data_IF_035651669457
#
_entry.id   IF_035651669457
#
_cell.length_a   1.000
_cell.length_b   1.000
_cell.length_c   1.000
_cell.angle_alpha   90.00
_cell.angle_beta   90.00
_cell.angle_gamma   90.00
#
_symmetry.space_group_name_H-M   'P 1'
#
loop_
_entity.id
_entity.type
_entity.pdbx_description
1 polymer ?
#
# COMPACT_ATOMS: atom_id res chain seq x y z
N UNK A 1 -59.00 -4.26 45.64
CA UNK A 1 -57.35 -4.36 45.15
C UNK A 1 -56.74 -3.05 46.00
N UNK A 2 -55.27 -3.58 46.97
CA UNK A 2 -54.61 -2.83 47.37
C UNK A 2 -53.43 -3.37 46.64
N UNK A 3 -53.16 -1.96 45.88
CA UNK A 3 -51.92 -1.98 45.07
C UNK A 3 -51.66 -1.08 44.28
N UNK A 4 -50.83 -0.15 44.19
CA UNK A 4 -50.71 1.43 44.11
C UNK A 4 -51.13 1.56 42.60
N UNK A 5 -52.13 2.40 42.26
CA UNK A 5 -52.84 2.36 40.88
C UNK A 5 -52.01 2.77 39.71
N UNK A 6 -50.82 2.86 40.13
CA UNK A 6 -50.02 3.56 39.12
C UNK A 6 -49.25 2.68 38.16
N UNK A 7 -49.56 1.51 38.87
CA UNK A 7 -48.57 -0.12 37.80
C UNK A 7 -49.17 -0.56 36.94
N UNK A 8 -50.71 -0.64 37.32
CA UNK A 8 -51.49 -1.30 36.24
C UNK A 8 -52.43 -1.07 35.58
N UNK A 9 -52.53 -1.63 34.22
CA UNK A 9 -53.34 -1.50 33.27
C UNK A 9 -54.14 -2.28 32.81
N UNK A 10 -55.62 -1.53 33.65
CA UNK A 10 -56.90 -2.64 33.83
C UNK A 10 -57.68 -2.33 32.39
N UNK A 11 -58.37 -4.03 31.42
CA UNK A 11 -59.39 -3.15 30.48
C UNK A 11 -60.57 -3.31 31.23
N UNK A 12 -61.41 -2.68 31.31
CA UNK A 12 -62.61 -2.72 31.17
C UNK A 12 -63.51 -3.82 31.04
N UNK A 13 -64.19 -4.93 32.28
CA UNK A 13 -64.54 -6.04 31.00
C UNK A 13 -66.17 -5.37 31.08
N UNK A 14 -66.53 -4.96 29.91
CA UNK A 14 -67.78 -4.72 29.07
C UNK A 14 -67.85 -3.37 29.74
N UNK A 15 -67.74 -2.82 28.40
CA UNK A 15 -68.58 -1.34 28.13
C UNK A 15 -69.91 -1.16 28.06
N UNK A 16 -71.01 -1.24 28.88
CA UNK A 16 -72.25 -0.74 28.61
C UNK A 16 -72.49 0.39 28.03
N UNK A 17 -72.84 1.08 26.83
CA UNK A 17 -72.29 1.96 25.69
C UNK A 17 -72.78 3.23 26.08
N UNK A 18 -72.87 3.31 27.88
CA UNK A 18 -73.72 4.59 28.01
C UNK A 18 -72.75 4.84 29.23
N UNK A 19 -71.26 4.55 29.56
CA UNK A 19 -70.62 5.32 30.65
C UNK A 19 -71.52 5.26 32.02
N UNK A 20 -71.78 4.20 32.91
CA UNK A 20 -72.64 4.43 34.31
C UNK A 20 -71.80 2.94 34.80
N UNK A 21 -70.82 2.98 35.74
CA UNK A 21 -70.78 2.06 36.53
C UNK A 21 -71.78 1.14 37.29
N UNK A 22 -71.95 0.38 36.59
CA UNK A 22 -73.01 -0.87 37.44
C UNK A 22 -72.80 -1.83 38.14
N UNK A 23 -72.65 -1.30 39.66
CA UNK A 23 -72.46 -2.80 40.54
C UNK A 23 -73.26 -3.87 40.88
N UNK A 24 -72.45 -5.24 40.87
CA UNK A 24 -72.65 -6.28 41.80
C UNK A 24 -73.48 -7.06 40.74
N UNK A 25 -72.81 -7.86 39.96
CA UNK A 25 -73.66 -9.04 39.46
C UNK A 25 -73.28 -9.92 38.46
N UNK A 26 -71.38 -10.88 38.75
CA UNK A 26 -71.28 -11.61 38.22
C UNK A 26 -70.51 -10.74 36.97
N UNK A 27 -69.87 -9.63 37.44
CA UNK A 27 -68.55 -8.93 36.32
C UNK A 27 -67.43 -9.27 36.95
N UNK A 28 -66.87 -10.12 35.68
CA UNK A 28 -65.63 -10.54 35.69
C UNK A 28 -64.20 -9.48 36.48
N UNK A 29 -63.66 -9.54 37.15
CA UNK A 29 -62.63 -8.88 37.89
C UNK A 29 -61.92 -8.02 36.41
N UNK A 30 -62.08 -6.85 36.21
CA UNK A 30 -61.18 -6.23 35.41
C UNK A 30 -59.51 -7.06 35.27
N UNK A 31 -59.43 -8.01 34.31
CA UNK A 31 -58.11 -8.21 34.10
C UNK A 31 -57.31 -6.83 33.48
N UNK A 32 -56.02 -7.13 34.82
CA UNK A 32 -55.27 -6.36 35.16
C UNK A 32 -54.21 -6.82 34.62
N UNK A 33 -52.85 -6.20 33.75
CA UNK A 33 -51.78 -6.30 33.80
C UNK A 33 -50.68 -5.56 34.28
N UNK A 34 -49.69 -5.96 34.50
CA UNK A 34 -48.20 -5.15 34.89
C UNK A 34 -48.32 -4.57 33.64
N UNK A 35 -47.94 -2.97 34.22
CA UNK A 35 -47.69 -1.82 32.83
C UNK A 35 -45.65 -2.03 32.54
N UNK A 36 -45.87 -2.00 30.91
CA UNK A 36 -44.32 -2.25 30.58
C UNK A 36 -43.90 -1.22 30.92
N UNK A 37 -41.82 -1.32 30.86
CA UNK A 37 -41.16 -0.54 30.99
C UNK A 37 -40.70 0.28 30.12
N UNK A 38 -40.64 1.34 29.53
CA UNK A 38 -39.60 2.38 28.97
C UNK A 38 -38.44 1.86 28.75
N UNK A 39 -37.98 1.35 27.37
CA UNK A 39 -36.37 0.93 27.42
C UNK A 39 -35.37 2.30 27.29
N UNK A 40 -34.26 2.50 28.34
CA UNK A 40 -33.40 3.36 27.38
C UNK A 40 -32.87 3.63 26.81
N UNK A 41 -32.09 4.67 25.59
CA UNK A 41 -31.96 5.13 24.49
C UNK A 41 -30.52 4.27 24.29
N UNK A 42 -29.84 3.64 25.57
CA UNK A 42 -28.41 3.17 25.52
C UNK A 42 -28.97 1.39 25.31
N UNK A 43 -29.92 1.09 25.64
CA UNK A 43 -30.33 -0.31 24.93
C UNK A 43 -30.45 -0.31 23.62
N UNK A 44 -30.46 0.53 22.83
CA UNK A 44 -30.55 0.59 21.26
C UNK A 44 -28.83 0.21 20.46
N UNK A 45 -28.08 0.79 21.63
CA UNK A 45 -26.71 0.39 20.99
C UNK A 45 -26.17 -0.58 20.52
N UNK A 46 -25.52 -1.02 19.63
CA UNK A 46 -25.01 -2.37 19.28
C UNK A 46 -23.93 -2.61 20.74
N UNK A 47 -23.20 -1.64 21.31
CA UNK A 47 -22.21 -2.00 22.33
C UNK A 47 -22.49 -2.55 24.06
N UNK A 48 -24.32 -2.63 23.62
CA UNK A 48 -25.12 -3.29 25.26
C UNK A 48 -26.20 -3.79 24.15
N UNK A 49 -25.90 -5.40 25.08
CA UNK A 49 -26.63 -5.98 24.80
C UNK A 49 -28.14 -6.23 26.31
N UNK A 50 -28.93 -6.85 26.00
CA UNK A 50 -30.06 -7.06 27.13
C UNK A 50 -31.19 -7.99 26.95
N UNK A 51 -32.07 -8.17 28.20
CA UNK A 51 -32.35 -8.80 27.91
C UNK A 51 -33.82 -8.45 29.15
N UNK A 52 -34.06 -6.99 28.32
CA UNK A 52 -34.94 -5.72 29.14
C UNK A 52 -36.18 -5.95 28.14
N UNK A 53 -36.45 -6.63 27.53
CA UNK A 53 -37.53 -6.72 26.18
C UNK A 53 -38.55 -6.82 26.90
N UNK A 54 -39.85 -6.38 26.66
CA UNK A 54 -41.07 -6.83 27.38
C UNK A 54 -40.91 -7.11 29.01
N UNK A 55 -40.15 -6.46 29.67
CA UNK A 55 -40.04 -6.39 30.67
C UNK A 55 -41.22 -5.56 31.30
N UNK A 56 -41.86 -5.65 32.39
CA UNK A 56 -43.23 -5.61 33.33
C UNK A 56 -42.80 -4.98 35.07
N UNK A 57 -43.63 -3.91 35.46
CA UNK A 57 -43.30 -3.73 36.59
C UNK A 57 -43.04 -5.26 37.40
N UNK A 58 -42.18 -4.91 38.54
CA UNK A 58 -41.66 -5.68 39.54
C UNK A 58 -40.46 -6.69 38.46
N UNK A 59 -40.32 -6.82 37.45
CA UNK A 59 -39.20 -7.69 36.86
C UNK A 59 -37.83 -6.96 36.84
N UNK A 60 -37.25 -7.80 36.88
CA UNK A 60 -35.75 -7.78 36.51
C UNK A 60 -35.76 -8.17 35.30
N UNK A 61 -34.29 -7.34 34.78
CA UNK A 61 -33.89 -8.02 33.37
C UNK A 61 -31.84 -7.32 33.64
N UNK A 62 -31.13 -7.99 32.81
CA UNK A 62 -29.59 -8.08 32.89
C UNK A 62 -29.27 -6.73 31.47
N UNK A 63 -28.46 -5.65 31.69
CA UNK A 63 -27.88 -5.26 30.81
C UNK A 63 -26.53 -5.64 30.61
N UNK A 64 -25.58 -5.92 29.73
CA UNK A 64 -24.53 -6.40 29.60
C UNK A 64 -23.61 -5.92 28.12
N UNK A 65 -22.61 -6.24 28.36
CA UNK A 65 -21.70 -5.80 26.89
C UNK A 65 -21.91 -6.86 25.83
N UNK A 66 -22.13 -5.92 24.42
CA UNK A 66 -22.76 -6.38 23.25
C UNK A 66 -21.41 -7.45 22.49
N UNK A 67 -20.85 -8.02 21.79
CA UNK A 67 -20.21 -8.46 20.96
C UNK A 67 -19.11 -7.85 20.58
N UNK A 68 -17.89 -8.43 21.07
CA UNK A 68 -16.85 -7.29 21.02
C UNK A 68 -16.73 -6.18 21.33
N UNK A 69 -16.70 -5.95 22.90
CA UNK A 69 -17.40 -4.81 24.01
C UNK A 69 -17.27 -6.06 25.31
N UNK A 70 -16.22 -5.08 26.30
CA UNK A 70 -15.67 -5.75 27.38
C UNK A 70 -16.23 -4.43 28.72
N UNK A 71 -16.40 -5.06 29.70
CA UNK A 71 -17.28 -4.35 30.85
C UNK A 71 -17.94 -4.83 31.45
N UNK A 72 -18.82 -3.72 32.53
CA UNK A 72 -19.56 -4.45 33.73
C UNK A 72 -20.80 -5.06 33.13
N UNK A 73 -21.71 -5.36 33.89
CA UNK A 73 -22.80 -6.04 34.29
C UNK A 73 -24.14 -5.37 35.12
N UNK A 74 -24.67 -5.05 34.72
CA UNK A 74 -25.86 -4.26 35.34
C UNK A 74 -27.01 -5.19 35.21
N UNK A 75 -27.45 -4.88 36.63
CA UNK A 75 -28.98 -5.18 37.11
C UNK A 75 -30.52 -3.99 37.01
N UNK A 76 -30.99 -4.52 36.27
CA UNK A 76 -31.86 -3.39 36.21
C UNK A 76 -33.52 -3.90 36.53
N UNK A 77 -33.78 -2.79 36.72
CA UNK A 77 -35.43 -3.48 37.99
C UNK A 77 -36.48 -2.34 37.08
N UNK A 78 -37.66 -2.68 37.09
CA UNK A 78 -38.73 -2.25 36.26
C UNK A 78 -39.56 -1.35 37.18
N UNK A 79 -39.55 -0.35 37.43
CA UNK A 79 -40.76 0.42 38.32
C UNK A 79 -41.19 1.34 37.53
N UNK A 80 -42.37 0.86 36.83
CA UNK A 80 -42.95 1.08 35.37
C UNK A 80 -43.33 3.01 35.75
N UNK A 81 -43.15 3.54 34.64
CA UNK A 81 -42.82 3.17 33.30
C UNK A 81 -41.26 3.18 33.18
N UNK A 82 -40.38 3.54 34.28
CA UNK A 82 -39.09 3.79 34.08
C UNK A 82 -38.36 2.65 34.89
N UNK A 83 -37.28 2.24 33.86
CA UNK A 83 -36.19 1.23 34.30
C UNK A 83 -35.17 1.55 35.07
N UNK A 84 -34.97 1.36 36.44
CA UNK A 84 -34.06 1.60 37.10
C UNK A 84 -32.77 1.07 37.13
N UNK A 85 -31.53 1.53 37.07
CA UNK A 85 -30.38 1.21 37.48
C UNK A 85 -29.43 2.27 36.39
N UNK A 86 -28.26 1.71 36.45
CA UNK A 86 -27.27 2.11 35.57
C UNK A 86 -27.05 1.54 34.01
N UNK A 87 -26.38 2.12 33.13
CA UNK A 87 -25.77 1.96 32.06
C UNK A 87 -24.69 1.00 32.18
N UNK A 88 -24.11 0.14 31.63
CA UNK A 88 -22.82 -0.54 31.96
C UNK A 88 -21.93 0.17 31.33
N UNK A 89 -20.99 0.03 31.50
CA UNK A 89 -19.26 0.54 30.94
C UNK A 89 -19.25 -0.45 30.10
N UNK A 90 -19.10 -0.36 28.55
CA UNK A 90 -19.18 -1.09 27.65
C UNK A 90 -17.70 -0.68 26.55
N UNK A 91 -16.73 -0.88 26.93
CA UNK A 91 -14.90 -0.70 26.42
C UNK A 91 -15.15 -1.94 24.76
N UNK A 92 -14.75 -1.19 23.65
CA UNK A 92 -14.54 -1.71 22.86
C UNK A 92 -13.10 -3.13 22.92
N UNK A 93 -13.30 -3.96 22.50
CA UNK A 93 -12.16 -4.92 22.51
C UNK A 93 -10.91 -4.67 21.53
N UNK A 94 -9.68 -4.67 21.84
CA UNK A 94 -8.59 -4.59 20.97
C UNK A 94 -8.44 -5.46 19.98
N UNK A 95 -8.75 -5.31 18.41
CA UNK A 95 -7.82 -6.22 17.38
C UNK A 95 -6.67 -6.86 17.97
N UNK A 96 -6.50 -8.15 17.78
CA UNK A 96 -5.09 -9.11 17.74
C UNK A 96 -4.80 -10.34 16.28
N UNK A 97 -6.34 -10.01 15.62
CA UNK A 97 -6.57 -11.40 14.66
C UNK A 97 -6.51 -10.71 13.06
N UNK A 98 -6.48 -11.57 12.44
CA UNK A 98 -6.69 -10.30 11.13
C UNK A 98 -5.43 -8.80 10.84
N UNK A 99 -4.50 -8.94 11.41
CA UNK A 99 -3.60 -7.89 11.53
C UNK A 99 -3.20 -7.94 9.88
N UNK A 100 -3.35 -6.44 9.06
CA UNK A 100 -2.52 -6.96 7.54
C UNK A 100 -1.05 -6.72 7.48
N UNK A 101 -0.89 -7.60 7.03
CA UNK A 101 0.76 -7.99 6.55
C UNK A 101 0.85 -8.08 5.09
N UNK A 102 2.30 -8.45 4.91
CA UNK A 102 2.68 -8.88 3.88
C UNK A 102 4.20 -8.14 3.35
N UNK A 103 4.91 -8.57 2.66
CA UNK A 103 6.13 -7.70 2.36
C UNK A 103 6.05 -6.13 2.07
N UNK A 104 6.48 -5.29 2.96
CA UNK A 104 6.55 -4.04 2.74
C UNK A 104 5.58 -3.26 2.93
N UNK A 105 4.01 -4.21 3.99
CA UNK A 105 3.46 -3.96 4.15
C UNK A 105 3.71 -2.89 5.68
N UNK A 106 3.12 -1.67 5.48
CA UNK A 106 3.16 -0.76 7.24
C UNK A 106 1.45 -0.65 7.67
N UNK A 107 1.23 -1.28 8.88
CA UNK A 107 0.05 -1.43 9.34
C UNK A 107 0.28 -0.13 10.76
N UNK A 108 0.68 0.48 10.97
CA UNK A 108 1.35 0.81 12.52
C UNK A 108 -0.28 1.92 12.99
N UNK A 109 -0.72 2.39 11.54
CA UNK A 109 -2.16 2.93 12.03
C UNK A 109 -3.25 2.10 12.55
N UNK A 110 -3.24 0.57 12.33
CA UNK A 110 -3.84 -0.48 13.11
C UNK A 110 -3.47 -0.73 14.44
N UNK A 111 -2.43 -0.60 14.94
CA UNK A 111 -2.06 -1.01 16.09
C UNK A 111 -2.85 -0.14 17.08
N UNK A 112 -4.01 -1.36 17.77
CA UNK A 112 -4.68 -0.52 19.23
C UNK A 112 -5.60 -0.09 18.38
N UNK A 113 -6.67 -0.56 17.76
CA UNK A 113 -7.53 -0.57 17.22
C UNK A 113 -8.54 -1.31 17.58
N UNK A 114 -9.59 -0.88 18.12
CA UNK A 114 -11.05 -1.39 19.08
C UNK A 114 -12.17 -1.29 18.27
N UNK A 115 -12.64 -2.53 18.59
CA UNK A 115 -14.20 -3.09 18.15
C UNK A 115 -14.93 -1.96 17.17
N UNK A 116 -14.93 -2.07 16.54
CA UNK A 116 -16.47 -1.05 15.39
C UNK A 116 -14.46 0.50 14.50
N UNK A 117 -13.72 0.28 14.91
CA UNK A 117 -12.47 1.32 14.68
C UNK A 117 -11.51 0.93 13.28
N UNK A 118 -11.93 1.68 12.18
CA UNK A 118 -11.54 1.61 11.01
C UNK A 118 -8.98 2.10 10.97
N UNK A 119 -9.02 1.31 10.42
CA UNK A 119 -7.29 1.60 9.85
C UNK A 119 -7.16 1.73 8.82
N UNK A 120 -5.86 2.19 7.48
CA UNK A 120 -5.78 1.75 6.60
C UNK A 120 -4.49 1.65 6.44
N UNK A 121 -4.03 0.36 6.11
CA UNK A 121 -2.70 -0.16 5.98
C UNK A 121 -2.29 0.36 4.72
N UNK A 122 -0.60 0.93 4.56
CA UNK A 122 0.10 1.23 4.14
C UNK A 122 1.34 0.83 3.82
N UNK A 123 2.09 1.04 2.80
CA UNK A 123 3.92 0.50 2.15
C UNK A 123 4.59 1.48 2.77
N UNK A 124 5.70 0.37 3.06
CA UNK A 124 6.51 1.13 3.83
C UNK A 124 7.81 1.70 2.73
N UNK A 125 8.63 3.20 3.26
CA UNK A 125 9.43 3.37 1.99
C UNK A 125 10.36 2.34 0.97
N UNK A 126 10.08 2.57 -0.09
CA UNK A 126 11.09 1.60 -0.78
C UNK A 126 9.61 0.49 -1.45
N UNK A 127 8.58 0.84 -1.31
CA UNK A 127 7.51 -0.21 -1.26
C UNK A 127 6.24 0.78 -2.53
N UNK A 128 5.52 0.08 -3.05
CA UNK A 128 4.52 0.95 -3.66
C UNK A 128 3.16 0.04 -3.79
N UNK A 129 1.91 0.71 -2.96
CA UNK A 129 0.87 -0.21 -3.05
C UNK A 129 0.42 -0.56 -4.43
N UNK A 130 0.18 -2.00 -4.80
CA UNK A 130 -0.46 -2.57 -6.11
C UNK A 130 -1.82 -2.51 -6.39
N UNK A 131 -2.71 -1.91 -5.11
CA UNK A 131 -3.93 -1.69 -5.36
C UNK A 131 -4.73 -0.77 -4.49
N UNK A 132 -5.37 0.46 -4.89
CA UNK A 132 -6.16 1.36 -3.53
C UNK A 132 -6.08 0.58 -2.40
N UNK A 133 -5.56 1.18 -1.53
CA UNK A 133 -5.60 1.05 0.30
C UNK A 133 -7.15 1.10 0.71
N UNK A 134 -7.35 0.12 1.02
CA UNK A 134 -9.14 0.00 1.57
C UNK A 134 -8.88 -0.02 3.03
N UNK A 135 -10.03 0.78 3.91
CA UNK A 135 -9.50 0.69 5.11
C UNK A 135 -10.07 -0.83 5.87
N UNK A 136 -9.60 -1.71 6.51
CA UNK A 136 -9.71 -2.50 7.17
C UNK A 136 -10.66 -2.15 8.98
N UNK A 137 -11.55 -2.64 9.17
CA UNK A 137 -12.61 -2.22 10.37
C UNK A 137 -12.20 -3.44 11.22
N UNK A 138 -12.17 -3.50 12.70
CA UNK A 138 -11.71 -4.08 13.59
C UNK A 138 -13.35 -4.98 13.90
N UNK A 139 -13.17 -5.70 13.64
CA UNK A 139 -14.77 -6.85 13.80
C UNK A 139 -14.99 -6.91 15.28
N UNK A 140 -16.08 -7.63 15.81
CA UNK A 140 -16.84 -7.97 17.19
C UNK A 140 -16.02 -9.32 17.55
N UNK A 141 -15.51 -9.77 16.32
CA UNK A 141 -14.62 -11.41 17.37
C UNK A 141 -13.19 -10.45 17.69
N UNK A 142 -12.97 -9.38 17.54
CA UNK A 142 -11.69 -8.90 17.60
C UNK A 142 -10.44 -9.30 16.63
N UNK A 143 -10.72 -9.34 15.49
CA UNK A 143 -10.12 -9.50 14.37
C UNK A 143 -10.71 -8.46 13.51
N UNK A 144 -9.66 -8.01 12.57
CA UNK A 144 -9.83 -6.66 11.54
C UNK A 144 -10.22 -8.01 10.56
N UNK A 145 -11.35 -7.00 9.08
CA UNK A 145 -11.79 -7.66 8.02
C UNK A 145 -10.65 -7.91 7.36
N UNK A 146 -10.92 -9.13 6.37
CA UNK A 146 -10.22 -9.36 5.44
C UNK A 146 -9.62 -8.41 4.49
N UNK A 147 -8.53 -8.31 4.20
CA UNK A 147 -7.46 -7.25 3.64
C UNK A 147 -6.54 -8.13 2.26
N UNK A 148 -7.11 -7.86 1.40
CA UNK A 148 -6.35 -8.09 0.13
C UNK A 148 -4.59 -7.45 -0.37
N UNK A 149 -4.57 -6.32 0.53
CA UNK A 149 -3.75 -4.94 1.08
C UNK A 149 -2.11 -6.03 0.03
N UNK A 150 -1.77 -5.24 -0.79
CA UNK A 150 -0.43 -5.66 -1.21
C UNK A 150 0.79 -4.74 -1.52
N UNK A 151 1.80 -4.68 -0.88
CA UNK A 151 2.91 -4.31 -1.52
C UNK A 151 3.95 -4.26 -2.51
N UNK A 152 4.15 -4.03 -3.37
CA UNK A 152 5.40 -4.48 -4.26
C UNK A 152 6.99 -3.39 -3.54
N UNK A 153 7.97 -3.99 -4.12
CA UNK A 153 9.29 -3.23 -4.28
C UNK A 153 9.23 -2.11 -5.38
N UNK A 154 9.24 -0.75 -4.77
CA UNK A 154 9.80 0.26 -6.02
C UNK A 154 10.66 -0.14 -7.43
N UNK A 155 9.99 0.21 -8.44
CA UNK A 155 11.37 -0.14 -9.05
C UNK A 155 11.72 1.26 -9.44
N UNK A 156 12.99 0.85 -9.49
CA UNK A 156 14.64 2.08 -9.58
C UNK A 156 13.75 3.13 -11.34
N UNK A 157 14.28 4.06 -10.90
CA UNK A 157 14.18 4.75 -12.33
C UNK A 157 15.19 4.10 -13.54
N UNK A 158 14.81 4.19 -15.30
CA UNK A 158 16.50 3.84 -15.90
C UNK A 158 17.01 4.71 -15.60
N UNK A 159 18.33 3.75 -15.52
CA UNK A 159 19.80 4.62 -15.49
C UNK A 159 20.04 5.06 -16.66
N UNK A 160 19.88 4.89 -17.91
CA UNK A 160 19.60 5.61 -19.12
C UNK A 160 19.16 7.11 -19.41
N UNK A 161 17.80 6.93 -18.22
CA UNK A 161 17.21 8.36 -18.09
C UNK A 161 18.04 9.56 -17.59
N UNK A 162 18.87 8.89 -16.72
CA UNK A 162 19.91 10.02 -16.17
C UNK A 162 21.31 10.46 -17.25
N UNK A 163 21.32 11.93 -17.62
CA UNK A 163 21.99 12.37 -18.31
C UNK A 163 23.65 12.06 -17.98
N UNK A 164 23.46 12.21 -16.80
CA UNK A 164 25.01 11.60 -16.59
C UNK A 164 25.86 10.43 -16.96
N UNK A 165 24.29 9.28 -17.08
CA UNK A 165 24.94 8.19 -17.42
C UNK A 165 24.41 7.45 -18.88
N UNK A 166 23.85 8.12 -19.06
CA UNK A 166 23.49 8.14 -20.61
C UNK A 166 24.13 8.03 -21.75
N UNK A 167 25.61 7.17 -22.11
CA UNK A 167 26.67 7.67 -22.53
C UNK A 167 27.14 6.14 -23.09
N UNK A 168 27.18 6.24 -24.60
CA UNK A 168 27.69 4.70 -25.45
C UNK A 168 28.97 4.26 -24.74
N UNK A 169 29.97 5.07 -24.10
CA UNK A 169 31.00 4.76 -23.26
C UNK A 169 30.91 4.04 -21.81
N UNK A 170 29.56 3.84 -21.33
CA UNK A 170 29.15 3.33 -20.02
C UNK A 170 28.43 2.00 -20.51
N UNK A 171 28.13 1.28 -19.60
CA UNK A 171 27.51 -0.03 -19.80
C UNK A 171 27.78 -0.86 -18.39
N UNK A 172 26.02 -0.76 -17.72
CA UNK A 172 25.53 -1.55 -17.09
C UNK A 172 24.43 -2.30 -16.74
N UNK A 173 24.51 -2.96 -15.54
CA UNK A 173 23.08 -3.52 -14.67
C UNK A 173 22.15 -3.45 -14.01
N UNK A 174 21.98 -1.97 -14.39
CA UNK A 174 20.80 -1.07 -13.62
C UNK A 174 19.47 -1.39 -14.22
N UNK A 175 19.40 -2.26 -15.05
CA UNK A 175 17.61 -1.97 -15.83
C UNK A 175 16.91 -2.68 -15.01
N UNK A 176 15.58 -2.41 -14.73
CA UNK A 176 14.74 -3.11 -13.80
C UNK A 176 14.83 -3.55 -12.46
N UNK A 177 16.26 -2.53 -11.76
CA UNK A 177 16.19 -3.07 -10.22
C UNK A 177 15.05 -2.13 -8.92
N UNK A 178 14.87 -2.95 -8.20
CA UNK A 178 14.31 -2.56 -7.36
C UNK A 178 14.61 -2.11 -6.20
N UNK A 179 13.88 -1.41 -5.36
CA UNK A 179 14.55 -1.33 -3.95
C UNK A 179 15.17 -2.37 -3.18
N UNK A 180 16.26 -1.84 -2.86
CA UNK A 180 17.49 -2.34 -2.18
C UNK A 180 18.08 -3.52 -3.13
N UNK A 181 18.02 -3.53 -4.33
CA UNK A 181 18.87 -4.41 -5.39
C UNK A 181 20.07 -3.57 -5.75
N UNK A 182 21.42 -4.16 -5.74
CA UNK A 182 22.43 -3.33 -6.02
C UNK A 182 22.63 -3.22 -7.86
N UNK A 183 23.48 -2.58 -8.28
CA UNK A 183 24.08 -3.01 -9.99
C UNK A 183 24.98 -2.06 -10.00
N UNK A 184 26.32 -2.42 -11.23
CA UNK A 184 27.22 -2.37 -11.24
C UNK A 184 26.49 -1.28 -12.62
N UNK A 185 27.63 0.06 -12.56
CA UNK A 185 28.07 0.87 -13.91
C UNK A 185 29.75 0.92 -14.00
N UNK A 186 29.89 0.19 -15.16
CA UNK A 186 31.27 0.28 -15.62
C UNK A 186 31.79 1.04 -16.98
N UNK A 187 32.78 0.95 -17.97
CA UNK A 187 32.80 1.35 -18.69
C UNK A 187 32.98 0.41 -20.27
N UNK A 188 32.13 0.35 -21.10
CA UNK A 188 31.69 -0.27 -22.01
C UNK A 188 33.12 -0.90 -23.10
N UNK A 189 33.06 -1.83 -23.90
CA UNK A 189 34.45 -2.34 -24.26
C UNK A 189 34.88 -1.25 -25.68
N UNK A 190 36.28 -1.20 -25.93
CA UNK A 190 36.31 -0.37 -26.48
C UNK A 190 36.64 1.23 -25.88
N UNK A 191 36.56 1.39 -24.10
CA UNK A 191 36.77 2.23 -23.14
C UNK A 191 37.47 1.88 -22.41
N UNK A 192 38.83 2.21 -21.77
CA UNK A 192 39.55 2.45 -20.54
C UNK A 192 38.62 2.84 -19.51
N UNK A 193 39.23 2.53 -18.28
CA UNK A 193 37.94 2.98 -17.21
C UNK A 193 39.31 3.87 -16.43
N UNK A 194 38.94 5.13 -16.20
CA UNK A 194 40.12 5.87 -15.11
C UNK A 194 39.22 5.75 -13.81
N UNK A 195 39.90 5.55 -12.77
CA UNK A 195 39.37 4.88 -11.46
C UNK A 195 38.73 3.77 -11.03
N UNK A 196 37.46 3.68 -10.48
CA UNK A 196 36.87 2.37 -10.48
C UNK A 196 35.14 2.48 -10.44
N UNK A 197 34.94 0.96 -11.02
CA UNK A 197 33.39 1.10 -11.05
C UNK A 197 32.67 1.49 -9.76
N UNK A 198 31.41 1.81 -10.17
CA UNK A 198 30.36 2.23 -9.68
C UNK A 198 29.50 1.72 -9.30
N UNK A 199 29.16 1.04 -7.82
CA UNK A 199 28.15 0.24 -7.77
C UNK A 199 27.30 1.00 -7.01
N UNK A 200 25.72 0.76 -7.28
CA UNK A 200 24.93 1.48 -7.29
C UNK A 200 23.46 0.66 -6.34
N UNK A 201 22.74 1.04 -5.58
CA UNK A 201 21.93 0.40 -5.17
C UNK A 201 20.54 1.35 -4.88
N UNK A 202 19.31 1.05 -5.46
CA UNK A 202 18.38 1.41 -5.64
C UNK A 202 17.70 1.46 -4.29
N UNK A 203 17.45 2.73 -4.18
CA UNK A 203 16.72 3.45 -2.66
C UNK A 203 15.45 3.23 -2.89
N UNK A 204 15.22 4.07 -1.41
CA UNK A 204 13.60 3.57 -0.88
C UNK A 204 12.46 5.16 -2.02
N UNK A 205 13.22 5.73 -2.92
CA UNK A 205 12.62 7.37 -3.80
C UNK A 205 12.59 6.53 -5.19
N UNK A 206 13.05 5.46 -5.66
CA UNK A 206 12.81 5.13 -7.04
C UNK A 206 14.27 5.49 -7.25
N UNK A 207 15.19 6.12 -7.04
CA UNK A 207 16.42 6.74 -7.31
C UNK A 207 17.47 5.73 -6.76
N UNK A 208 18.69 5.48 -7.76
CA UNK A 208 19.98 5.15 -7.41
C UNK A 208 20.99 5.67 -6.49
N UNK A 209 21.50 4.92 -5.19
CA UNK A 209 22.27 5.75 -4.48
C UNK A 209 24.07 5.36 -4.84
N UNK A 210 24.84 5.81 -4.53
CA UNK A 210 25.97 6.01 -4.55
C UNK A 210 26.22 4.88 -3.22
N UNK A 211 27.43 4.35 -3.77
CA UNK A 211 28.21 3.50 -2.00
C UNK A 211 28.47 4.81 -0.94
N UNK A 212 28.19 5.95 -1.14
CA UNK A 212 27.82 7.38 0.28
C UNK A 212 26.54 7.42 0.48
N UNK A 213 25.53 6.69 0.09
CA UNK A 213 24.18 6.54 0.13
C UNK A 213 23.58 7.97 -0.46
N UNK A 214 24.10 9.03 -0.93
CA UNK A 214 23.71 9.68 -1.79
C UNK A 214 23.38 9.69 -3.18
N UNK A 215 22.57 10.25 -3.71
CA UNK A 215 21.47 10.06 -5.27
C UNK A 215 22.69 10.46 -6.30
N UNK A 216 23.08 8.99 -7.21
CA UNK A 216 23.86 9.16 -7.90
C UNK A 216 23.63 9.62 -9.22
N UNK A 217 24.57 10.90 -9.13
CA UNK A 217 24.85 11.86 -9.78
C UNK A 217 26.04 11.70 -11.21
N UNK A 218 27.00 11.33 -10.85
CA UNK A 218 28.23 11.03 -11.78
C UNK A 218 28.31 10.11 -11.55
N UNK A 219 28.91 9.52 -13.31
CA UNK A 219 29.59 8.50 -13.78
C UNK A 219 30.88 8.00 -13.32
N UNK A 220 31.44 6.95 -14.01
CA UNK A 220 32.75 7.07 -13.96
C UNK A 220 33.50 7.26 -14.96
N UNK A 221 34.64 7.92 -15.01
CA UNK A 221 35.29 8.50 -16.39
C UNK A 221 35.85 7.16 -17.32
N UNK A 222 35.23 7.33 -18.47
CA UNK A 222 35.50 6.31 -19.36
C UNK A 222 36.53 6.91 -20.64
N UNK A 223 37.80 6.90 -20.68
CA UNK A 223 38.65 6.99 -22.01
C UNK A 223 38.43 5.92 -23.25
N UNK A 224 37.97 6.69 -24.28
CA UNK A 224 38.30 5.99 -25.15
C UNK A 224 39.76 5.41 -25.92
N UNK A 225 39.54 3.82 -25.93
CA UNK A 225 40.74 3.07 -26.84
C UNK A 225 41.59 3.65 -27.94
N UNK A 226 42.22 3.70 -28.79
CA UNK A 226 42.44 3.71 -29.61
C UNK A 226 42.73 2.50 -30.71
N UNK A 227 42.15 2.36 -32.16
CA UNK A 227 41.95 1.20 -32.61
C UNK A 227 43.36 1.10 -33.44
N UNK A 228 44.19 -0.24 -33.67
CA UNK A 228 45.50 -0.24 -34.06
C UNK A 228 45.00 -1.49 -34.94
N UNK A 229 43.90 -2.34 -35.43
CA UNK A 229 43.79 -3.51 -35.73
C UNK A 229 43.25 -3.00 -37.39
N UNK A 230 43.51 -3.36 -38.48
CA UNK A 230 42.50 -3.10 -39.42
C UNK A 230 43.41 -2.13 -40.14
N UNK A 231 44.08 -1.55 -39.77
CA UNK A 231 44.44 -0.27 -40.02
C UNK A 231 44.73 0.12 -41.80
N UNK A 232 44.37 0.97 -42.35
CA UNK A 232 44.94 1.27 -43.74
C UNK A 232 46.10 0.78 -43.97
N UNK A 233 46.70 -0.09 -44.71
CA UNK A 233 48.33 0.15 -45.33
C UNK A 233 48.10 -0.83 -46.46
N UNK A 234 49.16 -0.07 -47.33
CA UNK A 234 49.55 -0.57 -48.40
C UNK A 234 50.28 0.93 -49.79
N UNK A 235 50.75 0.82 -50.37
CA UNK A 235 51.70 1.52 -51.21
C UNK A 235 50.30 2.42 -51.89
N UNK A 236 50.51 3.63 -52.10
CA UNK A 236 49.28 4.63 -52.73
C UNK A 236 48.40 4.74 -51.75
N UNK A 237 48.04 4.51 -50.67
CA UNK A 237 47.17 4.55 -49.48
C UNK A 237 47.38 5.44 -48.61
N UNK A 238 46.98 6.65 -48.37
CA UNK A 238 47.04 7.58 -47.78
C UNK A 238 46.04 7.41 -46.37
N UNK A 239 45.82 7.94 -45.13
CA UNK A 239 44.60 7.66 -44.62
C UNK A 239 45.39 8.88 -43.19
N UNK A 240 44.01 9.08 -42.44
CA UNK A 240 43.82 10.36 -41.09
C UNK A 240 43.94 9.11 -39.50
N UNK A 241 43.65 8.02 -40.07
CA UNK A 241 43.43 7.36 -39.03
C UNK A 241 44.27 6.50 -37.69
N UNK A 242 45.25 7.56 -37.82
CA UNK A 242 46.16 7.86 -36.48
C UNK A 242 45.54 8.12 -35.30
N UNK A 243 45.56 7.38 -34.14
CA UNK A 243 45.18 8.56 -32.88
C UNK A 243 43.44 8.29 -33.13
N UNK A 244 42.97 7.57 -34.18
CA UNK A 244 41.03 6.80 -34.12
C UNK A 244 41.07 6.50 -33.13
N UNK A 245 40.15 6.70 -31.79
CA UNK A 245 40.02 6.01 -30.71
C UNK A 245 38.26 5.62 -31.27
N UNK A 246 37.78 4.58 -30.36
CA UNK A 246 36.26 3.90 -30.26
C UNK A 246 35.59 4.71 -30.22
N UNK A 247 34.41 4.70 -31.54
CA UNK A 247 33.14 5.38 -31.90
C UNK A 247 33.63 6.76 -32.56
N UNK A 248 34.73 6.75 -33.01
CA UNK A 248 35.47 7.71 -34.35
C UNK A 248 35.88 6.89 -35.27
N UNK A 249 35.33 7.99 -36.40
CA UNK A 249 35.64 7.67 -38.14
C UNK A 249 36.93 8.05 -38.47
N UNK A 250 37.62 7.71 -39.54
CA UNK A 250 38.87 8.19 -40.30
C UNK A 250 38.46 7.67 -41.59
N UNK A 251 39.27 8.41 -42.50
CA UNK A 251 38.94 8.21 -43.79
C UNK A 251 40.51 7.60 -44.14
N UNK A 252 40.19 6.41 -45.39
CA UNK A 252 41.36 6.19 -46.51
C UNK A 252 40.84 6.68 -47.90
N UNK A 253 41.98 7.26 -48.64
CA UNK A 253 42.17 7.67 -49.74
C UNK A 253 43.35 7.30 -50.48
N UNK A 254 43.17 7.69 -51.76
CA UNK A 254 44.71 7.07 -52.85
C UNK A 254 45.29 8.21 -52.49
N UNK A 255 46.83 7.87 -52.83
CA UNK A 255 47.76 8.76 -52.38
C UNK A 255 48.03 9.98 -53.32
N UNK A 256 48.52 11.39 -53.54
CA UNK A 256 48.91 11.81 -55.19
C UNK A 256 49.96 10.85 -56.23
N UNK A 257 49.18 10.20 -57.13
CA UNK A 257 49.84 9.81 -58.20
C UNK A 257 49.18 8.27 -58.28
N UNK A 258 48.05 7.95 -57.10
CA UNK A 258 47.27 6.39 -57.65
C UNK A 258 45.85 6.84 -58.02
N UNK A 259 45.59 6.71 -58.50
CA UNK A 259 43.75 6.45 -58.76
C UNK A 259 43.18 5.10 -58.48
N UNK A 260 41.70 4.84 -57.87
CA UNK A 260 41.01 3.91 -57.29
C UNK A 260 40.87 2.98 -58.64
N UNK A 261 41.17 1.67 -58.14
CA UNK A 261 40.77 0.38 -59.30
C UNK A 261 39.29 0.35 -59.18
N UNK A 262 38.82 0.09 -58.21
CA UNK A 262 37.35 0.22 -58.17
C UNK A 262 36.65 1.38 -56.65
N UNK A 263 35.39 1.88 -56.61
CA UNK A 263 35.35 2.68 -56.00
C UNK A 263 35.97 4.11 -55.16
N UNK A 264 36.34 4.51 -54.45
CA UNK A 264 36.44 5.89 -54.29
C UNK A 264 36.83 5.67 -52.55
N UNK A 265 36.85 7.50 -52.06
CA UNK A 265 37.58 7.18 -50.56
C UNK A 265 36.60 6.72 -49.56
N UNK A 266 37.03 6.02 -48.55
CA UNK A 266 36.09 5.14 -48.05
C UNK A 266 36.50 5.46 -46.37
N UNK A 267 34.93 5.64 -45.61
CA UNK A 267 35.14 5.43 -44.17
C UNK A 267 35.33 4.58 -43.48
N UNK A 268 36.30 4.38 -42.13
CA UNK A 268 36.30 3.53 -41.24
C UNK A 268 35.83 4.01 -39.91
N UNK A 269 34.67 3.07 -39.30
CA UNK A 269 34.93 3.48 -37.96
C UNK A 269 35.57 2.48 -37.02
N UNK A 270 35.81 3.16 -35.88
CA UNK A 270 36.82 2.50 -34.77
C UNK A 270 36.03 1.94 -33.82
N UNK A 271 35.89 0.41 -34.05
CA UNK A 271 34.73 -0.57 -32.95
C UNK A 271 35.64 -0.70 -31.68
N UNK A 272 34.69 -1.26 -30.68
CA UNK A 272 35.08 -1.57 -29.26
C UNK A 272 36.58 -2.49 -29.51
N UNK A 273 36.11 -3.40 -30.28
CA UNK A 273 37.62 -4.59 -30.21
C UNK A 273 38.66 -4.16 -30.59
N UNK A 274 38.80 -2.68 -31.28
CA UNK A 274 39.96 -1.87 -31.67
C UNK A 274 40.77 -2.20 -32.83
N UNK A 275 39.39 -2.84 -33.49
CA UNK A 275 39.62 -2.95 -34.77
C UNK A 275 38.70 -1.68 -35.59
N UNK A 276 39.71 -1.35 -36.76
CA UNK A 276 38.78 -0.77 -38.28
C UNK A 276 37.68 -1.52 -38.53
N UNK A 277 36.02 -0.95 -39.01
CA UNK A 277 35.37 -1.48 -39.41
C UNK A 277 35.27 -0.88 -41.02
N UNK A 278 34.97 -1.34 -42.25
CA UNK A 278 34.58 -0.56 -43.29
C UNK A 278 33.19 -0.29 -43.06
N UNK A 279 32.87 1.20 -43.15
CA UNK A 279 31.62 1.76 -43.29
C UNK A 279 30.96 1.56 -44.90
N UNK A 280 30.56 0.28 -45.33
CA UNK A 280 30.06 0.10 -46.54
C UNK A 280 28.41 0.70 -46.48
N UNK A 281 28.61 1.93 -46.98
CA UNK A 281 27.48 2.79 -47.27
C UNK A 281 27.03 2.60 -48.43
N UNK A 282 25.83 1.58 -48.38
CA UNK A 282 25.10 1.57 -49.41
C UNK A 282 25.28 1.83 -50.44
N UNK A 283 25.69 1.44 -51.63
CA UNK A 283 25.00 1.23 -53.09
C UNK A 283 24.96 2.51 -54.04
#
# INVERSE_FOLDING_TARGET
>A
FVGDPVALRCAPNSAGADGELLAVGAASMPECELMPCDLPDYTASARVAHTCDDIRHLQECTAYCGAGYEGNVEALWCDAPELLGDAPTCAGVRCSRGYPNGDGVDAADCSGKTTGEACVPGCRPGFEQQAAAEAVVCGTDGAFSESDFACSRRQCLDLDAIAAFASPALSHTCRGRVFGQGCVVACAEGYAMLGAAKVLTCGADGTFLDGSGLVASAAPECQALPCTIGRPQGRGVDHDCVGTTTGGTCMARAEPGYEYEEGGPTILTCGPDGAFSWSQEMR
#
